data_IF_113365267793
#
_entry.id   IF_113365267793
#
_cell.length_a   1.000
_cell.length_b   1.000
_cell.length_c   1.000
_cell.angle_alpha   90.00
_cell.angle_beta   90.00
_cell.angle_gamma   90.00
#
_symmetry.space_group_name_H-M   'P 1'
#
loop_
_entity.id
_entity.type
_entity.pdbx_description
1 polymer ?
#
# COMPACT_ATOMS: atom_id res chain seq x y z
N UNK A 1 4.38 0.55 14.67
CA UNK A 1 3.14 0.46 15.14
C UNK A 1 2.15 0.19 13.90
N UNK A 2 2.15 0.84 13.01
CA UNK A 2 1.58 0.08 11.61
C UNK A 2 2.17 -1.19 10.99
N UNK A 3 3.62 -1.51 11.15
CA UNK A 3 4.10 -2.55 10.65
C UNK A 3 3.51 -3.64 11.39
N UNK A 4 3.42 -3.54 12.75
CA UNK A 4 2.71 -4.86 13.42
C UNK A 4 1.77 -5.17 13.33
N UNK A 5 0.36 -3.76 12.83
CA UNK A 5 -0.69 -4.43 12.58
C UNK A 5 -0.67 -5.16 11.09
N UNK A 6 -0.27 -4.94 10.37
CA UNK A 6 0.09 -5.74 9.46
C UNK A 6 0.40 -6.88 9.11
N UNK A 7 1.45 -7.41 10.17
CA UNK A 7 2.06 -8.58 10.59
C UNK A 7 1.41 -9.64 11.53
N UNK A 8 0.13 -8.76 12.23
CA UNK A 8 -0.56 -9.47 13.04
C UNK A 8 -1.81 -10.32 11.96
N UNK A 9 -2.09 -9.50 11.30
CA UNK A 9 -3.30 -9.40 10.29
C UNK A 9 -2.69 -10.40 9.31
N UNK A 10 -1.69 -10.83 9.05
CA UNK A 10 -0.85 -12.34 8.09
C UNK A 10 -0.45 -13.17 8.84
N UNK A 11 -0.35 -12.59 10.39
CA UNK A 11 -0.60 -13.92 10.93
C UNK A 11 -1.19 -14.83 11.05
N UNK A 12 -2.43 -14.34 10.98
CA UNK A 12 -3.78 -15.33 11.27
C UNK A 12 -4.54 -15.44 9.66
N UNK A 13 -3.62 -15.15 8.95
CA UNK A 13 -4.21 -15.61 7.49
C UNK A 13 -4.77 -14.33 6.55
N UNK A 14 -5.02 -13.56 6.84
CA UNK A 14 -5.50 -12.39 5.91
C UNK A 14 -4.38 -12.12 5.21
N UNK A 15 -4.80 -11.95 3.74
CA UNK A 15 -4.23 -11.16 2.60
C UNK A 15 -4.17 -9.59 3.07
N UNK A 16 -3.18 -8.86 3.12
CA UNK A 16 -3.07 -7.29 3.07
C UNK A 16 -2.91 -6.55 2.55
N UNK A 17 -3.78 -5.91 1.86
CA UNK A 17 -3.07 -4.34 0.90
C UNK A 17 -2.92 -2.96 1.73
N UNK A 18 -1.94 -2.70 1.55
CA UNK A 18 -2.01 -1.03 2.31
C UNK A 18 -1.70 0.26 1.31
N UNK A 19 -2.60 1.03 1.59
CA UNK A 19 -2.23 2.59 1.13
C UNK A 19 -1.54 3.19 2.26
N UNK A 20 -0.95 4.23 1.58
CA UNK A 20 0.30 5.35 2.28
C UNK A 20 0.46 6.44 1.66
N UNK A 21 0.97 7.57 2.11
CA UNK A 21 1.49 8.71 1.24
C UNK A 21 2.46 9.27 2.01
N UNK A 22 3.58 8.70 3.25
CA UNK A 22 4.45 9.40 3.93
C UNK A 22 5.03 8.23 4.13
N UNK A 23 6.89 8.92 4.68
CA UNK A 23 7.32 8.22 5.26
C UNK A 23 7.35 6.99 6.26
N UNK A 24 6.37 7.43 7.34
CA UNK A 24 6.08 6.56 8.41
C UNK A 24 5.46 5.04 7.67
N UNK A 25 4.87 5.23 6.86
CA UNK A 25 3.50 4.23 5.78
C UNK A 25 4.93 3.31 5.32
N UNK A 26 6.31 3.52 4.73
CA UNK A 26 6.98 2.81 3.86
C UNK A 26 7.24 1.22 4.77
N UNK A 27 7.31 1.47 5.77
CA UNK A 27 8.05 0.06 6.89
C UNK A 27 6.65 -0.77 7.18
N UNK A 28 5.59 -0.08 7.00
CA UNK A 28 3.67 -1.13 6.47
C UNK A 28 3.91 -1.25 5.17
N UNK A 29 3.74 0.01 4.11
CA UNK A 29 3.45 -0.94 2.55
C UNK A 29 4.86 -1.79 2.38
N UNK A 30 5.86 -1.89 3.14
CA UNK A 30 6.78 -3.14 2.67
C UNK A 30 6.52 -4.19 3.50
N UNK A 31 5.44 -4.32 4.36
CA UNK A 31 5.40 -5.69 4.75
C UNK A 31 3.80 -6.28 4.31
N UNK A 32 3.02 -5.13 3.82
CA UNK A 32 1.77 -5.68 3.41
C UNK A 32 2.07 -7.00 1.66
N UNK A 33 0.70 -7.12 1.75
CA UNK A 33 0.99 -8.36 0.35
C UNK A 33 1.16 -7.41 -1.11
N UNK A 34 0.55 -6.63 -0.68
CA UNK A 34 0.61 -5.04 -1.71
C UNK A 34 0.87 -4.25 -1.04
N UNK A 35 1.38 -3.18 -1.49
CA UNK A 35 1.47 -1.69 -0.54
C UNK A 35 1.34 -0.54 -2.04
N UNK A 36 0.53 0.29 -2.03
CA UNK A 36 0.98 1.58 -3.11
C UNK A 36 0.86 2.56 -2.18
N UNK A 37 1.32 3.82 -2.55
CA UNK A 37 1.03 5.11 -2.37
C UNK A 37 -0.02 5.85 -3.26
N UNK A 38 -0.99 6.36 -2.27
CA UNK A 38 -2.11 7.31 -2.39
C UNK A 38 -1.58 8.97 -1.94
N UNK A 39 -1.76 9.39 -3.12
CA UNK A 39 -1.20 11.31 -3.08
C UNK A 39 0.01 11.50 -2.73
N UNK A 40 1.09 10.86 -2.42
CA UNK A 40 2.54 11.31 -1.56
C UNK A 40 3.02 12.89 -1.83
N UNK A 41 3.95 13.15 -1.88
CA UNK A 41 5.28 13.49 -1.94
C UNK A 41 5.74 13.16 -3.28
N UNK A 42 6.41 14.33 -3.94
CA UNK A 42 6.99 13.44 -5.15
C UNK A 42 8.37 13.37 -4.74
N UNK A 43 8.72 13.26 -3.80
CA UNK A 43 9.98 13.43 -3.01
C UNK A 43 10.04 11.69 -2.22
N UNK A 44 8.95 11.54 -2.21
CA UNK A 44 9.22 9.86 -1.57
C UNK A 44 8.75 8.91 -2.87
N UNK A 45 7.99 9.58 -3.59
CA UNK A 45 8.22 8.42 -5.24
C UNK A 45 9.75 8.61 -5.79
N UNK A 46 10.06 9.01 -5.41
CA UNK A 46 11.57 9.27 -6.46
C UNK A 46 12.14 8.68 -5.41
N UNK A 47 12.30 8.43 -3.99
CA UNK A 47 13.15 7.84 -2.91
C UNK A 47 12.86 6.18 -3.15
N UNK A 48 11.39 6.04 -3.04
CA UNK A 48 10.56 4.90 -3.17
C UNK A 48 9.22 4.19 -4.47
N UNK A 49 10.23 4.23 -5.68
CA UNK A 49 9.90 3.71 -7.14
C UNK A 49 9.20 2.89 -7.31
N UNK A 50 9.48 2.18 -6.41
CA UNK A 50 8.80 0.37 -6.24
C UNK A 50 7.63 0.25 -6.20
N UNK A 51 7.18 1.30 -5.32
CA UNK A 51 5.85 1.48 -5.00
C UNK A 51 5.07 2.32 -6.35
N UNK A 52 3.37 1.45 -6.78
CA UNK A 52 2.52 2.38 -7.78
C UNK A 52 2.15 3.37 -6.86
N UNK A 53 1.47 4.29 -7.68
CA UNK A 53 1.01 5.94 -6.86
C UNK A 53 -0.51 5.51 -7.67
N UNK A 54 -1.25 6.15 -6.52
CA UNK A 54 -2.49 6.42 -7.01
C UNK A 54 -2.39 7.75 -6.59
N UNK A 55 -2.95 8.77 -7.56
CA UNK A 55 -3.15 10.41 -7.30
C UNK A 55 -4.92 10.12 -7.52
N UNK A 56 -5.70 9.66 -7.59
CA UNK A 56 -7.04 9.92 -7.06
C UNK A 56 -7.26 7.96 -6.87
N UNK A 57 -8.96 8.53 -6.33
CA UNK A 57 -9.60 7.49 -5.71
C UNK A 57 -9.93 6.71 -6.22
N UNK A 58 -10.02 6.39 -7.72
CA UNK A 58 -10.03 5.70 -8.78
C UNK A 58 -8.94 4.60 -9.54
N UNK A 59 -8.02 5.19 -9.48
CA UNK A 59 -6.33 4.80 -9.29
C UNK A 59 -6.53 3.42 -8.06
N UNK A 60 -6.77 4.07 -6.97
CA UNK A 60 -6.25 3.42 -6.06
C UNK A 60 -7.25 2.26 -5.62
N UNK A 61 -8.73 2.59 -5.70
CA UNK A 61 -9.73 1.28 -6.43
C UNK A 61 -8.94 0.33 -7.26
N UNK A 62 -8.80 0.53 -8.50
CA UNK A 62 -8.06 -0.31 -9.60
C UNK A 62 -6.69 -0.53 -8.79
N UNK A 63 -5.68 -0.36 -8.41
CA UNK A 63 -4.77 -0.49 -7.16
C UNK A 63 -4.75 -1.93 -6.42
N UNK A 64 -6.33 -1.62 -5.48
CA UNK A 64 -7.09 -2.19 -4.70
C UNK A 64 -7.66 -3.69 -5.36
N UNK A 65 -8.22 -3.24 -6.35
CA UNK A 65 -8.99 -4.53 -7.27
C UNK A 65 -8.51 -5.65 -8.02
N UNK A 66 -6.92 -5.06 -8.65
CA UNK A 66 -6.18 -5.70 -8.82
C UNK A 66 -5.12 -6.63 -7.70
N UNK A 67 -4.77 -6.14 -6.71
CA UNK A 67 -4.08 -6.97 -6.52
C UNK A 67 -4.85 -7.34 -5.24
N UNK A 68 -6.03 -7.70 -4.45
CA UNK A 68 -7.17 -8.22 -3.92
C UNK A 68 -7.60 -8.97 -4.94
N UNK A 69 -7.39 -9.37 -6.05
CA UNK A 69 -8.13 -10.14 -7.35
C UNK A 69 -9.92 -10.03 -7.47
N UNK A 70 -9.93 -8.86 -6.94
CA UNK A 70 -11.54 -8.05 -6.99
C UNK A 70 -11.87 -7.91 -8.95
N UNK A 71 -12.78 -8.01 -9.24
CA UNK A 71 -13.00 -7.61 -10.75
C UNK A 71 -13.02 -5.82 -10.30
N UNK A 72 -11.84 -5.32 -11.33
CA UNK A 72 -12.26 -3.65 -11.29
C UNK A 72 -13.56 -2.79 -11.93
#
# INVERSE_FOLDING_TARGET
QKRHAVSALKGIGFRVLAGGDSYNDVSMLKEADAGFFFCPPDSIVQEFPQFPVARSYAEFQEHIGRAGGFPS
#
